data_IF_405951156784
#
_entry.id   IF_405951156784
#
_cell.length_a   1.000
_cell.length_b   1.000
_cell.length_c   1.000
_cell.angle_alpha   90.00
_cell.angle_beta   90.00
_cell.angle_gamma   90.00
#
_symmetry.space_group_name_H-M   'P 1'
#
loop_
_entity.id
_entity.type
_entity.pdbx_description
1 polymer ?
#
# COMPACT_ATOMS: atom_id res chain seq x y z
N UNK A 1 1.07 23.89 -16.48
CA UNK A 1 2.38 22.97 -16.70
C UNK A 1 2.51 22.73 -15.21
N UNK A 2 2.25 21.46 -14.96
CA UNK A 2 2.64 20.43 -14.01
C UNK A 2 4.10 20.73 -13.86
N UNK A 3 4.65 20.91 -12.67
CA UNK A 3 5.83 21.15 -11.91
C UNK A 3 6.30 19.71 -11.47
N UNK A 4 7.18 19.60 -12.12
CA UNK A 4 8.00 18.11 -11.52
C UNK A 4 7.96 18.19 -10.54
N UNK A 5 7.98 17.73 -9.43
CA UNK A 5 8.49 17.47 -8.00
C UNK A 5 10.45 17.31 -8.31
N UNK A 6 10.72 17.65 -7.64
CA UNK A 6 11.86 17.33 -7.40
C UNK A 6 12.18 16.17 -6.46
N UNK A 7 13.78 15.24 -7.02
CA UNK A 7 13.51 14.08 -5.99
C UNK A 7 13.55 13.73 -4.76
N UNK A 8 13.75 15.08 -3.86
CA UNK A 8 14.05 15.34 -2.64
C UNK A 8 12.39 15.54 -1.97
N UNK A 9 11.23 16.05 -2.87
CA UNK A 9 10.04 16.32 -2.67
C UNK A 9 9.28 14.94 -2.80
N UNK A 10 9.61 14.53 -3.79
CA UNK A 10 8.82 12.75 -3.90
C UNK A 10 9.46 12.14 -3.24
N UNK A 11 10.64 11.99 -2.02
CA UNK A 11 11.02 11.54 -0.93
C UNK A 11 9.97 11.82 0.11
N UNK A 12 9.70 13.40 0.49
CA UNK A 12 9.23 14.03 1.18
C UNK A 12 7.54 13.57 0.87
N UNK A 13 7.05 13.39 -0.39
CA UNK A 13 5.53 12.26 -0.05
C UNK A 13 5.49 11.45 0.34
N UNK A 14 6.68 10.26 -0.12
CA UNK A 14 7.21 8.88 0.86
C UNK A 14 7.48 9.15 2.45
N UNK A 15 7.61 9.65 2.51
CA UNK A 15 7.71 10.23 4.01
C UNK A 15 6.70 10.30 4.53
N UNK A 16 6.07 11.22 4.40
CA UNK A 16 4.52 11.04 4.95
C UNK A 16 3.48 10.29 4.87
N UNK A 17 4.21 9.33 3.89
CA UNK A 17 3.19 8.06 3.67
C UNK A 17 3.66 6.92 4.84
N UNK A 18 4.73 6.79 5.01
CA UNK A 18 5.44 6.24 6.35
C UNK A 18 5.03 6.61 7.52
N UNK A 19 5.35 8.04 7.60
CA UNK A 19 4.94 8.50 9.11
C UNK A 19 3.47 8.17 9.41
N UNK A 20 2.18 7.74 8.39
CA UNK A 20 0.55 7.53 8.61
C UNK A 20 0.32 6.31 8.44
N UNK A 21 1.64 5.29 8.44
CA UNK A 21 1.18 3.85 8.01
C UNK A 21 0.62 2.73 8.98
N UNK A 22 0.96 3.66 10.05
CA UNK A 22 0.34 2.48 11.32
C UNK A 22 -1.36 3.21 11.28
N UNK A 23 -1.95 4.68 11.42
CA UNK A 23 -3.00 5.05 10.91
C UNK A 23 -3.61 4.30 9.98
N UNK A 24 -3.33 4.60 8.76
CA UNK A 24 -3.95 3.76 7.91
C UNK A 24 -3.76 2.63 7.58
N UNK A 25 -3.32 1.34 8.09
CA UNK A 25 -3.23 0.38 8.47
C UNK A 25 -4.91 0.35 9.68
N UNK A 26 -4.84 0.70 10.49
CA UNK A 26 -5.86 1.08 11.89
C UNK A 26 -7.46 1.64 10.68
N UNK A 27 -7.38 2.90 9.60
CA UNK A 27 -8.44 3.61 8.85
C UNK A 27 -8.96 2.10 7.31
N UNK A 28 -8.19 1.69 6.96
CA UNK A 28 -8.35 0.63 5.99
C UNK A 28 -8.94 -0.76 6.56
N UNK A 29 -8.59 -0.87 7.64
CA UNK A 29 -9.18 -2.21 8.81
C UNK A 29 -10.52 -1.51 9.32
N UNK A 30 -10.75 -0.69 9.74
CA UNK A 30 -11.93 -0.03 9.96
C UNK A 30 -13.49 -0.04 8.52
N UNK A 31 -12.51 0.69 7.50
CA UNK A 31 -13.74 0.59 6.46
C UNK A 31 -13.68 -0.91 6.07
N UNK A 32 -13.01 -2.07 6.09
CA UNK A 32 -13.30 -3.41 5.51
C UNK A 32 -14.43 -4.10 6.75
N UNK A 33 -14.07 -3.74 7.92
CA UNK A 33 -15.01 -4.14 8.99
C UNK A 33 -16.58 -3.49 9.12
N UNK A 34 -16.40 -2.19 8.21
CA UNK A 34 -17.98 -1.73 7.83
C UNK A 34 -19.05 -2.19 7.23
N UNK A 35 -19.61 -2.57 8.02
CA UNK A 35 -21.31 -3.08 6.99
C UNK A 35 -21.66 -2.78 5.73
N UNK A 36 -21.40 -1.08 5.79
CA UNK A 36 -21.93 -0.58 4.40
C UNK A 36 -21.20 -0.62 3.22
N UNK A 37 -19.79 -1.15 3.33
CA UNK A 37 -18.49 -1.53 2.61
C UNK A 37 -19.10 -2.32 1.63
N UNK A 38 -19.13 -2.44 0.22
CA UNK A 38 -19.26 -3.37 -0.30
C UNK A 38 -18.18 -4.73 -0.63
N UNK A 39 -18.89 -5.67 -0.71
CA UNK A 39 -17.94 -6.80 -0.64
C UNK A 39 -16.97 -6.95 -2.06
N UNK A 40 -16.84 -6.14 -2.87
CA UNK A 40 -15.76 -6.43 -3.86
C UNK A 40 -14.85 -5.45 -3.66
N UNK A 41 -15.02 -4.19 -2.93
CA UNK A 41 -14.29 -3.17 -1.86
C UNK A 41 -13.47 -3.90 -1.04
N UNK A 42 -14.52 -4.93 -0.11
CA UNK A 42 -13.47 -5.23 1.02
C UNK A 42 -12.82 -6.30 0.48
N UNK A 43 -12.93 -6.65 -0.76
CA UNK A 43 -11.73 -7.71 -1.27
C UNK A 43 -10.19 -7.31 -1.59
N UNK A 44 -10.23 -5.79 -2.05
CA UNK A 44 -9.39 -5.47 -2.59
C UNK A 44 -8.80 -4.58 -1.52
N UNK A 45 -9.48 -4.24 -0.19
CA UNK A 45 -8.92 -3.67 0.70
C UNK A 45 -8.35 -4.90 1.88
N UNK A 46 -8.80 -6.27 2.08
CA UNK A 46 -8.09 -7.36 2.38
C UNK A 46 -7.25 -7.74 1.52
N UNK A 47 -6.71 -7.47 0.40
CA UNK A 47 -5.71 -8.37 -0.09
C UNK A 47 -4.57 -6.72 -0.02
N UNK A 48 -4.82 -5.78 0.20
CA UNK A 48 -3.62 -4.73 0.99
C UNK A 48 -3.63 -4.94 1.80
N UNK A 49 -4.34 -5.37 2.83
CA UNK A 49 -3.87 -5.55 4.22
C UNK A 49 -3.29 -6.82 4.83
N UNK A 50 -3.70 -8.23 3.47
CA UNK A 50 -2.85 -9.15 3.21
C UNK A 50 -1.38 -9.30 2.77
N UNK A 51 -1.08 -7.98 2.40
CA UNK A 51 0.30 -7.90 1.10
C UNK A 51 1.21 -7.35 2.59
N UNK A 52 0.49 -6.25 2.99
CA UNK A 52 1.10 -5.58 4.33
C UNK A 52 1.60 -6.46 5.66
N UNK A 53 1.09 -7.63 5.17
CA UNK A 53 1.28 -8.92 6.26
C UNK A 53 2.66 -9.74 5.88
N UNK A 54 2.68 -10.09 4.67
CA UNK A 54 3.73 -10.60 3.81
C UNK A 54 4.95 -10.41 3.67
N UNK A 55 5.63 -9.09 4.54
CA UNK A 55 6.82 -9.18 4.20
C UNK A 55 7.35 -9.30 3.06
N UNK A 56 6.97 -8.87 2.02
CA UNK A 56 7.20 -9.24 0.07
C UNK A 56 7.33 -8.15 -0.22
N UNK A 57 8.51 -7.45 0.01
CA UNK A 57 8.93 -6.13 -0.53
C UNK A 57 9.11 -6.02 -1.19
N UNK A 58 8.30 -5.24 -2.07
CA UNK A 58 8.96 -3.98 -3.53
C UNK A 58 10.24 -3.36 -3.16
N UNK A 59 10.84 -3.20 -1.51
CA UNK A 59 11.48 -2.46 -1.17
C UNK A 59 12.13 -3.10 -0.06
N UNK A 60 13.72 -4.02 -0.75
CA UNK A 60 14.09 -4.69 0.17
C UNK A 60 14.65 -3.98 1.86
N UNK A 61 14.63 -4.77 2.76
CA UNK A 61 14.68 -4.53 3.81
C UNK A 61 16.39 -3.20 4.29
N UNK A 62 17.26 -3.55 3.42
CA UNK A 62 18.46 -2.73 4.28
C UNK A 62 18.49 -1.25 3.69
N UNK A 63 17.54 -0.91 2.91
CA UNK A 63 16.56 0.90 3.10
C UNK A 63 16.10 0.93 4.37
N UNK A 64 16.86 1.54 5.10
CA UNK A 64 16.33 2.00 6.84
C UNK A 64 15.02 2.76 6.77
N UNK A 65 13.95 2.45 6.32
CA UNK A 65 12.56 3.33 6.31
C UNK A 65 11.19 3.41 5.17
N UNK A 66 12.67 2.09 4.22
CA UNK A 66 11.93 2.19 2.96
C UNK A 66 10.88 1.16 2.52
N UNK A 67 11.08 0.21 3.36
CA UNK A 67 10.36 -1.02 3.33
C UNK A 67 9.01 -0.56 3.77
N UNK A 68 8.71 0.22 4.38
CA UNK A 68 7.09 0.67 4.88
C UNK A 68 6.48 1.25 3.76
N UNK A 69 7.57 2.47 2.70
CA UNK A 69 6.64 2.76 1.81
C UNK A 69 6.10 2.49 0.58
N UNK A 70 6.19 0.82 0.17
CA UNK A 70 5.45 0.47 -0.61
C UNK A 70 4.22 -0.39 0.24
N UNK A 71 4.16 -1.06 1.04
CA UNK A 71 2.87 -1.02 2.04
C UNK A 71 2.06 0.10 1.65
N UNK A 72 2.54 1.09 2.61
CA UNK A 72 2.30 2.54 2.44
C UNK A 72 1.10 3.21 1.21
N UNK A 73 1.95 2.84 0.18
CA UNK A 73 1.53 3.18 -1.46
C UNK A 73 0.32 2.07 -1.60
N UNK A 74 0.42 0.81 -1.58
CA UNK A 74 -0.80 0.11 -1.80
C UNK A 74 -1.65 0.39 -1.05
N UNK A 75 -1.73 0.86 0.29
CA UNK A 75 -3.16 1.21 1.21
C UNK A 75 -3.83 1.84 0.39
N UNK A 76 -2.86 3.16 -0.14
CA UNK A 76 -3.79 4.37 -1.02
C UNK A 76 -3.92 4.26 -2.18
N UNK A 77 -3.62 3.23 -3.06
CA UNK A 77 -3.66 2.67 -3.98
C UNK A 77 -5.22 1.67 -3.98
N UNK A 78 -4.98 0.72 -2.77
CA UNK A 78 -6.50 0.16 -2.30
C UNK A 78 -7.56 0.77 -2.12
N UNK A 79 -7.27 2.04 -0.87
CA UNK A 79 -7.93 2.85 -1.30
C UNK A 79 -9.28 3.82 -2.51
N UNK A 80 -8.12 3.86 -2.97
CA UNK A 80 -8.62 4.68 -4.50
C UNK A 80 -9.57 3.33 -4.75
N UNK A 81 -9.28 1.79 -5.50
CA UNK A 81 -10.08 1.42 -6.64
C UNK A 81 -11.19 0.77 -5.11
N UNK A 82 -11.14 0.74 -3.54
CA UNK A 82 -12.51 0.37 -3.11
C UNK A 82 -13.35 1.29 -3.32
N UNK A 83 -13.24 2.73 -3.06
CA UNK A 83 -14.45 4.02 -3.17
C UNK A 83 -14.67 3.90 -4.68
N UNK A 84 -13.99 3.53 -5.82
CA UNK A 84 -14.57 3.96 -7.24
C UNK A 84 -15.70 2.60 -7.59
N UNK A 85 -15.47 1.16 -6.85
CA UNK A 85 -16.29 0.12 -5.98
C UNK A 85 -17.56 0.80 -5.37
N UNK A 86 -17.33 1.76 -4.84
CA UNK A 86 -18.58 2.29 -3.81
C UNK A 86 -18.48 2.15 -2.19
N UNK A 87 -17.26 2.06 -1.97
CA UNK A 87 -16.93 2.25 -0.58
C UNK A 87 -16.94 3.65 -0.49
N UNK A 88 -17.82 3.86 1.20
CA UNK A 88 -17.52 5.28 1.50
C UNK A 88 -17.85 5.89 2.76
N UNK A 89 -16.50 4.76 3.40
CA UNK A 89 -16.38 5.16 4.86
C UNK A 89 -15.14 6.11 4.84
N UNK A 90 -15.32 7.40 5.74
CA UNK A 90 -14.66 8.63 5.58
C UNK A 90 -13.18 8.80 5.52
N UNK A 91 -12.56 8.42 6.07
CA UNK A 91 -11.09 8.33 6.77
C UNK A 91 -10.70 7.18 5.40
N UNK A 92 -11.18 6.32 4.39
CA UNK A 92 -10.87 5.63 3.24
C UNK A 92 -10.92 6.78 2.11
N UNK A 93 -12.17 7.49 1.97
CA UNK A 93 -11.90 8.49 0.79
C UNK A 93 -11.19 9.44 0.70
N UNK A 94 -10.71 9.97 2.23
CA UNK A 94 -9.26 10.79 2.32
C UNK A 94 -8.14 10.25 1.88
N UNK A 95 -8.19 8.78 2.10
CA UNK A 95 -6.62 8.25 1.75
C UNK A 95 -6.81 7.69 0.48
N UNK A 96 -8.03 7.62 -0.38
CA UNK A 96 -8.17 7.69 -1.89
C UNK A 96 -7.61 8.64 -2.86
N UNK A 97 -8.05 9.83 -2.06
CA UNK A 97 -7.71 11.28 -2.62
C UNK A 97 -5.91 11.05 -2.34
N UNK A 98 -5.25 10.62 -1.50
CA UNK A 98 -4.08 10.48 -1.38
C UNK A 98 -3.03 9.90 -2.79
N UNK A 99 -3.66 8.84 -3.48
CA UNK A 99 -2.88 7.73 -4.08
C UNK A 99 -2.90 9.02 -5.75
N UNK A 100 -3.45 10.39 -5.73
CA UNK A 100 -3.31 11.02 -6.88
C UNK A 100 -1.66 11.44 -6.33
N UNK A 101 -0.98 11.58 -5.05
CA UNK A 101 0.71 12.02 -4.84
C UNK A 101 1.40 10.72 -5.68
N UNK A 102 0.93 8.91 -5.39
CA UNK A 102 1.49 8.59 -6.21
C UNK A 102 1.95 8.64 -7.47
N UNK A 103 0.98 9.05 -8.43
CA UNK A 103 1.22 9.63 -9.43
C UNK A 103 2.25 10.60 -9.47
N UNK A 104 2.47 11.54 -8.44
CA UNK A 104 3.57 12.60 -8.41
C UNK A 104 5.05 11.59 -8.39
N UNK A 105 5.26 10.55 -7.95
CA UNK A 105 6.34 10.24 -7.33
C UNK A 105 6.92 9.31 -8.79
N UNK A 106 5.88 8.30 -8.67
CA UNK A 106 6.12 7.20 -9.82
C UNK A 106 5.63 7.39 -11.17
N UNK A 107 5.09 8.20 -11.51
CA UNK A 107 4.64 9.02 -13.14
C UNK A 107 4.16 7.86 -13.84
N UNK A 108 4.82 7.60 -14.80
CA UNK A 108 4.36 6.00 -15.92
C UNK A 108 4.00 4.98 -15.05
N UNK A 109 4.73 4.45 -13.84
CA UNK A 109 4.64 3.67 -13.14
C UNK A 109 3.50 3.25 -12.38
N UNK A 110 2.64 4.40 -11.82
CA UNK A 110 1.60 4.62 -10.79
C UNK A 110 -0.22 3.55 -11.36
N UNK A 111 0.14 3.82 -12.80
CA UNK A 111 -0.96 2.91 -13.18
C UNK A 111 -0.71 1.53 -13.61
N UNK A 112 0.41 0.43 -13.81
CA UNK A 112 1.19 -0.40 -13.16
C UNK A 112 1.10 -0.76 -11.92
N UNK A 113 1.24 0.10 -10.74
CA UNK A 113 0.79 -0.32 -9.67
C UNK A 113 -0.26 -0.37 -8.98
N UNK A 114 -1.05 0.29 -10.00
CA UNK A 114 -2.62 0.12 -9.17
C UNK A 114 -3.59 -0.90 -9.68
N UNK A 115 -2.91 -1.55 -11.23
CA UNK A 115 -3.43 -2.99 -11.48
C UNK A 115 -2.18 -4.08 -10.70
N UNK A 116 -1.29 -3.75 -10.25
CA UNK A 116 -0.58 -4.67 -9.17
C UNK A 116 -1.38 -5.20 -7.90
N UNK A 117 -1.92 -3.87 -7.28
CA UNK A 117 -3.10 -3.70 -6.16
C UNK A 117 -4.01 -4.36 -6.28
N UNK A 118 -4.89 -4.23 -7.75
CA UNK A 118 -6.01 -4.92 -8.25
C UNK A 118 -5.88 -6.12 -8.31
N UNK A 119 -4.67 -6.84 -8.30
CA UNK A 119 -4.05 -8.55 -8.19
C UNK A 119 -4.26 -9.04 -6.95
N UNK A 120 -4.16 -8.36 -5.46
CA UNK A 120 -3.63 -8.69 -4.46
C UNK A 120 -5.06 -9.26 -3.64
N UNK A 121 -6.13 -9.60 -4.03
CA UNK A 121 -7.47 -10.17 -3.21
C UNK A 121 -7.27 -11.43 -4.05
N UNK A 122 -6.19 -11.88 -5.22
CA UNK A 122 -6.34 -13.28 -5.44
C UNK A 122 -4.80 -14.15 -5.25
N UNK A 123 -4.14 -13.06 -4.33
CA UNK A 123 -2.89 -13.81 -3.99
C UNK A 123 -2.95 -14.00 -2.51
N UNK A 124 -2.61 -15.82 -1.99
CA UNK A 124 -2.58 -16.49 -0.94
C UNK A 124 -1.11 -15.52 0.02
N UNK A 125 -1.64 -14.67 0.57
CA UNK A 125 -0.18 -15.08 2.34
C UNK A 125 -0.79 -16.01 3.38
N UNK A 126 0.61 -16.20 4.16
CA UNK A 126 0.03 -17.10 4.72
C UNK A 126 -0.77 -18.26 5.57
N UNK A 127 -1.27 -18.81 3.83
CA UNK A 127 -2.40 -19.38 4.06
C UNK A 127 -3.85 -18.91 3.59
N UNK A 128 -3.91 -17.32 3.25
CA UNK A 128 -5.27 -17.02 2.94
C UNK A 128 -5.03 -16.14 1.91
N UNK A 129 -6.23 -16.42 1.28
CA UNK A 129 -6.44 -15.11 0.33
C UNK A 129 -8.02 -14.24 0.63
N UNK A 130 -8.27 -13.21 0.22
CA UNK A 130 -9.16 -12.84 0.40
C UNK A 130 -10.66 -13.09 0.34
N UNK A 131 -10.70 -13.78 -0.74
CA UNK A 131 -11.82 -14.72 -0.65
C UNK A 131 -12.15 -15.61 0.87
N UNK A 132 -11.21 -16.22 1.22
CA UNK A 132 -11.02 -17.07 2.28
C UNK A 132 -11.37 -16.43 4.04
N UNK A 133 -10.66 -15.42 3.52
CA UNK A 133 -10.91 -13.73 4.98
C UNK A 133 -12.17 -13.59 4.84
N UNK A 134 -12.90 -13.77 3.89
CA UNK A 134 -14.52 -13.10 4.12
C UNK A 134 -15.76 -14.59 4.22
N UNK A 135 -15.33 -15.51 3.81
CA UNK A 135 -15.89 -16.39 3.85
C UNK A 135 -15.94 -17.32 5.25
N UNK A 136 -14.71 -17.21 5.82
CA UNK A 136 -14.52 -17.56 7.10
C UNK A 136 -14.51 -16.71 7.99
N UNK A 137 -15.19 -16.98 9.44
CA UNK A 137 -15.15 -16.32 10.59
C UNK A 137 -14.12 -16.03 11.38
N UNK A 138 -13.31 -17.57 11.69
CA UNK A 138 -11.99 -17.77 12.43
C UNK A 138 -10.60 -17.10 11.59
N UNK A 139 -10.94 -17.07 10.50
CA UNK A 139 -9.65 -16.96 9.56
C UNK A 139 -9.70 -15.28 9.40
N UNK A 140 -10.81 -14.53 9.28
CA UNK A 140 -11.20 -13.29 9.82
C UNK A 140 -10.84 -12.88 11.04
N UNK A 141 -11.20 -13.06 12.09
CA UNK A 141 -10.29 -13.03 13.89
C UNK A 141 -9.23 -13.05 13.64
N UNK A 142 -8.30 -14.26 13.13
CA UNK A 142 -7.18 -14.33 12.85
C UNK A 142 -6.66 -13.03 12.13
N UNK A 143 -6.86 -12.74 11.16
CA UNK A 143 -6.60 -11.77 10.50
C UNK A 143 -6.55 -10.73 11.12
N UNK A 144 -8.00 -10.08 11.16
CA UNK A 144 -8.03 -8.74 11.92
C UNK A 144 -6.73 -8.54 13.36
N UNK A 145 -6.69 -9.49 14.40
CA UNK A 145 -5.65 -9.97 15.05
C UNK A 145 -4.30 -9.40 14.43
N UNK A 146 -4.11 -9.93 13.11
CA UNK A 146 -2.53 -10.12 12.96
C UNK A 146 -2.31 -8.33 12.09
N UNK A 147 -3.03 -7.39 11.84
CA UNK A 147 -3.37 -6.39 10.99
C UNK A 147 -3.39 -5.45 12.61
N UNK A 148 -3.82 -5.79 13.45
CA UNK A 148 -4.20 -5.09 14.56
C UNK A 148 -2.79 -4.74 15.46
N UNK A 149 -2.08 -6.38 14.79
CA UNK A 149 -0.83 -6.13 16.04
C UNK A 149 0.31 -5.87 15.33
N UNK A 150 0.55 -5.47 13.48
CA UNK A 150 1.02 -5.34 12.79
C UNK A 150 1.33 -3.71 12.35
N UNK A 151 -0.15 -3.03 13.11
CA UNK A 151 -0.15 -1.53 13.16
C UNK A 151 0.13 -1.37 14.79
N UNK A 152 0.27 -1.99 16.34
CA UNK A 152 1.23 -1.71 16.84
C UNK A 152 2.14 -1.76 17.00
N UNK A 153 2.93 -2.23 16.17
CA UNK A 153 4.43 -2.81 16.22
C UNK A 153 5.13 -1.81 15.35
N UNK A 154 4.83 -1.01 14.64
CA UNK A 154 5.24 -0.10 13.62
C UNK A 154 5.18 1.37 14.50
N UNK A 155 7.04 1.63 14.12
CA UNK A 155 7.54 2.80 14.54
C UNK A 155 7.84 3.69 13.21
N UNK A 156 7.49 4.57 12.94
CA UNK A 156 7.80 5.16 11.50
C UNK A 156 9.31 5.35 11.59
N UNK A 157 10.17 5.43 11.03
CA UNK A 157 11.62 5.07 10.52
C UNK A 157 11.63 6.22 9.49
N UNK A 158 12.53 7.71 9.43
CA UNK A 158 12.83 8.36 8.60
C UNK A 158 13.57 7.74 6.94
N UNK A 159 13.18 7.79 6.14
CA UNK A 159 13.71 7.39 4.66
C UNK A 159 15.02 7.88 4.18
N UNK A 160 16.51 7.10 4.70
CA UNK A 160 17.29 7.61 4.96
C UNK A 160 18.17 7.78 3.86
N UNK A 161 18.40 8.57 3.27
CA UNK A 161 19.68 8.93 2.24
C UNK A 161 20.55 9.78 1.96
N UNK A 162 21.46 9.69 3.19
CA UNK A 162 22.25 9.90 3.29
C UNK A 162 23.51 9.84 3.11
N UNK A 163 23.60 8.68 2.28
CA UNK A 163 24.34 7.78 2.17
C UNK A 163 24.70 8.39 0.72
N UNK A 164 23.76 7.95 -0.22
CA UNK A 164 23.83 8.04 -1.69
C UNK A 164 22.99 9.36 -2.62
N UNK A 165 22.48 10.16 -1.85
CA UNK A 165 21.41 11.14 -2.03
C UNK A 165 20.19 10.73 -2.27
N UNK A 166 18.92 12.07 -2.36
CA UNK A 166 17.85 11.71 -2.60
C UNK A 166 17.72 11.63 -4.39
N UNK A 167 18.26 11.94 -5.33
CA UNK A 167 18.13 11.53 -6.97
C UNK A 167 18.68 9.75 -6.64
N UNK A 168 19.65 9.23 -6.40
CA UNK A 168 19.91 7.48 -6.64
C UNK A 168 18.95 7.00 -5.32
N UNK A 169 18.19 6.96 -4.28
CA UNK A 169 17.50 6.59 -3.73
C UNK A 169 16.06 6.58 -4.40
N UNK A 170 15.70 8.15 -5.05
CA UNK A 170 14.35 7.16 -5.72
C UNK A 170 14.65 6.81 -7.17
N UNK A 171 16.00 6.51 -7.98
CA UNK A 171 16.47 5.78 -9.21
C UNK A 171 15.97 4.39 -8.88
N UNK A 172 16.50 4.07 -7.12
CA UNK A 172 16.81 2.70 -7.03
C UNK A 172 15.38 2.21 -6.34
N UNK A 173 14.34 3.16 -6.14
CA UNK A 173 12.74 2.82 -5.64
C UNK A 173 12.13 2.45 -6.93
N UNK A 174 12.34 3.60 -8.13
CA UNK A 174 11.77 2.96 -9.24
C UNK A 174 11.95 1.68 -9.69
N UNK A 175 13.43 1.56 -9.91
CA UNK A 175 13.89 -0.17 -10.51
C UNK A 175 13.56 -1.00 -9.72
N UNK A 176 13.16 -1.12 -8.25
CA UNK A 176 12.46 -2.08 -7.26
C UNK A 176 10.75 -1.82 -7.68
N UNK A 177 9.88 -1.16 -7.99
CA UNK A 177 8.91 -1.12 -8.69
C UNK A 177 8.91 -1.89 -9.93
N UNK A 178 10.13 -1.54 -10.76
CA UNK A 178 9.99 -2.32 -12.01
C UNK A 178 10.28 -3.37 -12.24
N UNK A 179 10.71 -3.62 -11.36
CA UNK A 179 11.24 -5.27 -11.11
C UNK A 179 10.04 -6.27 -10.32
N UNK A 180 9.15 -5.64 -9.15
CA UNK A 180 8.45 -6.30 -8.75
C UNK A 180 7.06 -6.28 -9.97
N UNK A 181 6.78 -5.22 -10.74
CA UNK A 181 5.93 -5.17 -11.56
C UNK A 181 6.01 -6.70 -12.99
N UNK A 182 7.17 -6.83 -13.39
CA UNK A 182 7.81 -7.69 -13.60
C UNK A 182 7.80 -9.23 -13.16
N UNK A 183 7.77 -9.22 -12.17
CA UNK A 183 7.64 -10.25 -11.12
C UNK A 183 6.53 -10.68 -11.12
N UNK A 184 5.29 -9.77 -10.78
CA UNK A 184 4.08 -10.10 -11.10
C UNK A 184 3.26 -9.92 -13.09
N UNK A 185 3.72 -10.04 -13.28
CA UNK A 185 3.66 -10.30 -15.08
C UNK A 185 2.83 -9.00 -14.99
N UNK A 186 3.22 -7.27 -14.80
CA UNK A 186 2.31 -6.47 -15.57
C UNK A 186 2.70 -5.53 -16.49
N UNK A 187 2.82 -5.19 -17.42
CA UNK A 187 3.64 -4.55 -18.35
C UNK A 187 3.20 -2.99 -18.16
N UNK A 188 4.36 -2.17 -18.21
CA UNK A 188 4.54 -0.81 -18.49
C UNK A 188 5.24 -0.15 -19.03
#
# INVERSE_FOLDING_TARGET
MSTTLSAAQQLSVLQGFVDQYADDLGTVRAACADPSTPEPAQRVLIGALNYALDMLDMFPDHYKGLGVADDAIVLRLAAKLAVEVGAAHAGLVTLAAQATKVASVFDNLAAPLERLVAKLPEREVRGRTAAKILSHKDTRIMFDADVGREAKRHVAQPIDTSAEGPERALIELRKMVEHALKKAEITY
#
